data_IF_881261719194
#
_entry.id   IF_881261719194
#
_cell.length_a   1.000
_cell.length_b   1.000
_cell.length_c   1.000
_cell.angle_alpha   90.00
_cell.angle_beta   90.00
_cell.angle_gamma   90.00
#
_symmetry.space_group_name_H-M   'P 1'
#
loop_
_entity.id
_entity.type
_entity.pdbx_description
1 polymer ?
#
# COMPACT_ATOMS: atom_id res chain seq x y z
N UNK A 1 -13.30 3.40 -35.32
CA UNK A 1 -12.67 3.03 -36.45
C UNK A 1 -11.14 2.56 -35.81
N UNK A 2 -10.65 3.34 -35.42
CA UNK A 2 -9.01 2.94 -35.31
C UNK A 2 -8.92 1.81 -34.00
N UNK A 3 -10.21 1.93 -32.83
CA UNK A 3 -9.13 0.87 -31.95
C UNK A 3 -9.90 -0.40 -32.26
N UNK A 4 -10.53 -0.81 -32.92
CA UNK A 4 -10.51 -2.56 -33.35
C UNK A 4 -9.39 -2.83 -34.20
N UNK A 5 -8.92 -2.08 -35.01
CA UNK A 5 -7.97 -2.60 -35.73
C UNK A 5 -6.48 -2.88 -34.63
N UNK A 6 -6.38 -1.69 -34.03
CA UNK A 6 -5.14 -1.98 -32.84
C UNK A 6 -5.42 -3.09 -31.92
N UNK A 7 -6.70 -3.30 -31.34
CA UNK A 7 -7.07 -4.65 -30.36
C UNK A 7 -6.80 -5.95 -31.17
N UNK A 8 -7.11 -6.07 -32.56
CA UNK A 8 -7.14 -7.33 -33.41
C UNK A 8 -5.34 -7.60 -33.96
N UNK A 9 -4.81 -6.49 -33.97
CA UNK A 9 -3.28 -6.37 -34.14
C UNK A 9 -2.71 -6.86 -32.99
N UNK A 10 -2.89 -6.34 -31.96
CA UNK A 10 -2.39 -6.34 -30.79
C UNK A 10 -2.80 -8.01 -30.45
N UNK A 11 -3.59 -8.75 -30.15
CA UNK A 11 -4.18 -10.01 -29.98
C UNK A 11 -3.53 -11.05 -31.23
N UNK A 12 -3.34 -10.71 -31.98
CA UNK A 12 -2.48 -11.61 -32.69
C UNK A 12 -0.75 -11.46 -32.42
N UNK A 13 -0.29 -10.48 -31.83
CA UNK A 13 1.07 -10.10 -31.47
C UNK A 13 0.97 -11.31 -30.41
N UNK A 14 -0.11 -11.17 -29.30
CA UNK A 14 -0.21 -11.67 -28.14
C UNK A 14 -0.09 -12.97 -27.89
N UNK A 15 -0.73 -13.64 -29.09
CA UNK A 15 -0.89 -14.95 -29.44
C UNK A 15 0.34 -15.68 -29.68
N UNK A 16 1.46 -15.05 -30.77
CA UNK A 16 2.59 -15.55 -31.41
C UNK A 16 3.39 -15.31 -30.28
N UNK A 17 3.80 -14.28 -29.68
CA UNK A 17 4.92 -13.80 -28.76
C UNK A 17 4.81 -13.49 -27.37
N UNK A 18 3.37 -13.54 -26.75
CA UNK A 18 3.18 -13.23 -25.43
C UNK A 18 2.83 -14.75 -24.86
N UNK A 19 2.08 -15.32 -25.31
CA UNK A 19 1.35 -16.78 -24.62
C UNK A 19 2.56 -17.85 -24.96
N UNK A 20 3.28 -18.30 -25.84
CA UNK A 20 4.39 -18.86 -26.04
C UNK A 20 5.91 -18.74 -24.18
N UNK A 21 5.87 -17.24 -24.34
CA UNK A 21 6.81 -16.77 -23.09
C UNK A 21 5.84 -16.82 -21.82
N UNK A 22 4.62 -16.54 -22.06
CA UNK A 22 4.26 -16.81 -20.51
C UNK A 22 3.90 -18.67 -20.24
N UNK A 23 3.42 -19.31 -21.30
CA UNK A 23 3.53 -20.72 -20.63
C UNK A 23 5.56 -21.14 -20.58
N UNK A 24 6.74 -20.76 -20.89
CA UNK A 24 7.49 -21.36 -20.79
C UNK A 24 8.11 -20.99 -19.51
N UNK A 25 7.04 -19.74 -18.94
CA UNK A 25 7.96 -19.21 -18.12
C UNK A 25 6.96 -19.77 -17.00
N UNK A 26 5.82 -20.02 -16.77
CA UNK A 26 5.25 -21.16 -16.00
C UNK A 26 5.64 -22.19 -15.69
N UNK A 27 5.91 -22.92 -16.85
CA UNK A 27 6.53 -24.46 -17.23
C UNK A 27 8.54 -24.33 -16.52
N UNK A 28 8.98 -23.46 -16.39
CA UNK A 28 10.50 -23.32 -15.94
C UNK A 28 10.05 -22.77 -14.06
N UNK A 29 8.86 -21.85 -13.94
CA UNK A 29 8.26 -21.69 -12.43
C UNK A 29 8.08 -22.82 -11.71
N UNK A 30 7.24 -24.01 -12.16
CA UNK A 30 6.86 -25.07 -11.39
C UNK A 30 7.92 -25.82 -11.92
N UNK A 31 8.68 -26.07 -12.69
CA UNK A 31 10.15 -26.74 -12.55
C UNK A 31 10.99 -26.41 -11.11
N UNK A 32 10.79 -25.30 -10.78
CA UNK A 32 11.98 -24.98 -9.42
C UNK A 32 10.87 -25.07 -8.52
N UNK A 33 9.57 -25.32 -8.38
CA UNK A 33 9.03 -25.11 -7.13
C UNK A 33 8.61 -26.39 -6.45
N UNK A 34 9.39 -27.81 -6.80
CA UNK A 34 8.94 -29.01 -6.71
C UNK A 34 7.72 -29.43 -5.79
N UNK A 35 7.22 -30.53 -6.24
CA UNK A 35 6.15 -31.16 -5.51
C UNK A 35 5.62 -30.02 -4.74
N UNK A 36 4.07 -29.63 -6.05
CA UNK A 36 3.53 -28.21 -6.24
C UNK A 36 2.55 -28.99 -6.34
N UNK A 37 1.08 -28.31 -5.83
CA UNK A 37 -0.14 -28.87 -6.18
C UNK A 37 -0.91 -28.29 -6.83
N UNK A 38 -0.19 -26.96 -7.73
CA UNK A 38 -0.60 -26.32 -8.88
C UNK A 38 -0.22 -26.72 -10.25
N UNK A 39 -1.10 -26.88 -11.40
CA UNK A 39 -1.08 -27.77 -12.55
C UNK A 39 -0.58 -26.28 -13.35
N UNK A 40 -0.06 -26.70 -14.68
CA UNK A 40 0.49 -25.71 -15.54
C UNK A 40 -0.17 -24.76 -16.24
N UNK A 41 -1.15 -26.03 -17.01
CA UNK A 41 -2.76 -25.08 -17.53
C UNK A 41 -3.26 -23.78 -16.68
N UNK A 42 -3.71 -24.64 -15.54
CA UNK A 42 -4.27 -23.76 -14.74
C UNK A 42 -3.46 -22.27 -14.39
N UNK A 43 -2.28 -21.95 -14.31
CA UNK A 43 -1.27 -21.15 -14.26
C UNK A 43 -1.23 -20.40 -15.55
N UNK A 44 -1.26 -21.05 -16.49
CA UNK A 44 -1.23 -20.07 -18.14
C UNK A 44 -2.51 -19.51 -18.09
N UNK A 45 -3.40 -19.75 -17.52
CA UNK A 45 -4.71 -19.81 -18.09
C UNK A 45 -4.93 -18.58 -16.85
N UNK A 46 -4.82 -18.70 -15.96
CA UNK A 46 -4.77 -17.30 -14.50
C UNK A 46 -3.92 -16.05 -15.33
N UNK A 47 -2.69 -16.41 -15.93
CA UNK A 47 -2.11 -15.08 -16.51
C UNK A 47 -2.64 -14.54 -17.78
N UNK A 48 -3.30 -15.59 -18.77
CA UNK A 48 -3.84 -14.86 -19.81
C UNK A 48 -5.01 -14.34 -19.17
N UNK A 49 -5.85 -14.89 -18.33
CA UNK A 49 -7.49 -14.55 -18.07
C UNK A 49 -6.87 -12.62 -17.62
N UNK A 50 -5.89 -13.10 -16.59
CA UNK A 50 -5.04 -11.30 -15.85
C UNK A 50 -5.12 -10.25 -16.99
N UNK A 51 -4.04 -10.28 -18.11
CA UNK A 51 -3.55 -9.86 -18.71
C UNK A 51 -5.15 -9.34 -19.87
N UNK A 52 -5.87 -10.14 -19.79
CA UNK A 52 -7.29 -9.77 -20.50
C UNK A 52 -7.95 -8.72 -19.59
N UNK A 53 -8.33 -9.26 -18.45
CA UNK A 53 -8.51 -8.11 -17.20
C UNK A 53 -8.24 -6.91 -17.43
N UNK A 54 -6.74 -6.34 -17.63
CA UNK A 54 -5.84 -5.54 -17.09
C UNK A 54 -6.50 -4.58 -18.41
N UNK A 55 -6.44 -5.12 -19.31
CA UNK A 55 -6.85 -4.12 -20.54
C UNK A 55 -8.23 -3.80 -20.53
N UNK A 56 -8.97 -4.89 -20.38
CA UNK A 56 -10.88 -4.37 -19.85
C UNK A 56 -10.77 -3.45 -19.21
N UNK A 57 -9.81 -3.37 -17.72
CA UNK A 57 -10.19 -2.89 -16.74
C UNK A 57 -9.73 -1.36 -16.62
N UNK A 58 -8.42 -1.39 -17.18
CA UNK A 58 -7.65 -0.46 -17.67
C UNK A 58 -6.68 -0.01 -18.94
N UNK A 59 -7.17 -0.15 -19.41
CA UNK A 59 -6.77 -0.23 -20.99
C UNK A 59 -5.97 0.92 -21.09
N UNK A 60 -5.80 2.09 -20.89
CA UNK A 60 -4.47 3.44 -20.47
C UNK A 60 -3.64 3.27 -19.72
N UNK A 61 -3.50 2.07 -18.55
CA UNK A 61 -2.28 2.22 -17.92
C UNK A 61 -1.13 1.14 -19.10
N UNK A 62 -1.62 0.50 -19.78
CA UNK A 62 -1.10 -1.06 -20.57
C UNK A 62 -1.03 -0.45 -22.01
N UNK A 63 -1.77 -0.23 -22.43
CA UNK A 63 -2.17 0.39 -23.64
C UNK A 63 -2.09 2.10 -23.66
N UNK A 64 -1.23 2.39 -23.81
CA UNK A 64 -0.85 4.05 -23.37
C UNK A 64 -1.04 4.60 -25.06
N UNK A 65 -1.69 5.73 -25.06
CA UNK A 65 -2.49 6.33 -26.65
C UNK A 65 -1.13 6.20 -27.15
N UNK A 66 -0.21 6.52 -26.66
CA UNK A 66 0.98 6.27 -27.93
C UNK A 66 2.04 5.01 -27.98
N UNK A 67 1.05 3.68 -28.00
CA UNK A 67 2.38 2.76 -27.72
C UNK A 67 1.76 1.77 -28.95
N UNK A 68 2.47 1.71 -29.93
CA UNK A 68 2.22 0.58 -30.65
C UNK A 68 1.76 -0.70 -29.99
N UNK A 69 0.96 -1.65 -30.92
CA UNK A 69 0.74 -2.79 -30.19
C UNK A 69 1.77 -3.52 -30.02
N UNK A 70 2.88 -3.73 -30.93
CA UNK A 70 4.00 -4.34 -30.79
C UNK A 70 4.76 -4.27 -29.41
N UNK A 71 5.21 -3.16 -28.96
CA UNK A 71 5.48 -2.49 -27.91
C UNK A 71 4.55 -2.95 -26.52
N UNK A 72 3.61 -2.33 -26.58
CA UNK A 72 2.14 -3.37 -25.89
C UNK A 72 2.80 -4.93 -25.77
N UNK A 73 2.51 -5.74 -26.70
CA UNK A 73 2.96 -7.37 -26.36
C UNK A 73 4.22 -7.69 -25.70
N UNK A 74 5.44 -6.55 -26.04
CA UNK A 74 6.74 -6.71 -25.78
C UNK A 74 7.04 -6.65 -24.09
N UNK A 75 5.92 -5.09 -23.61
CA UNK A 75 5.96 -5.32 -22.31
C UNK A 75 5.14 -6.92 -21.50
N UNK A 76 4.28 -7.13 -21.92
CA UNK A 76 3.54 -8.10 -21.08
C UNK A 76 4.70 -9.55 -21.24
N UNK A 77 5.35 -9.27 -22.94
CA UNK A 77 6.26 -10.54 -22.59
C UNK A 77 7.21 -10.66 -22.18
N UNK A 78 7.93 -9.30 -21.37
CA UNK A 78 8.92 -8.84 -20.74
C UNK A 78 8.16 -9.17 -18.80
N UNK A 79 7.16 -8.96 -18.78
CA UNK A 79 6.79 -9.47 -17.61
C UNK A 79 6.09 -11.28 -17.03
N UNK A 80 6.69 -11.54 -18.47
CA UNK A 80 6.08 -12.84 -18.31
C UNK A 80 6.64 -14.18 -17.27
N UNK A 81 7.56 -13.92 -16.49
CA UNK A 81 8.29 -14.13 -15.42
C UNK A 81 7.62 -13.47 -13.99
N UNK A 82 7.18 -12.40 -13.81
CA UNK A 82 6.32 -11.82 -13.03
C UNK A 82 5.24 -12.59 -12.95
N UNK A 83 4.19 -12.90 -14.18
CA UNK A 83 3.12 -13.38 -14.37
C UNK A 83 2.97 -14.56 -13.95
N UNK A 84 4.20 -15.38 -14.13
CA UNK A 84 3.78 -16.86 -13.65
C UNK A 84 4.37 -16.91 -12.56
N UNK A 85 5.21 -16.17 -11.45
CA UNK A 85 4.64 -15.96 -10.00
C UNK A 85 3.74 -15.36 -9.45
N UNK A 86 3.11 -14.87 -10.04
CA UNK A 86 1.82 -14.25 -9.65
C UNK A 86 0.62 -15.56 -9.50
N UNK A 87 0.56 -16.03 -10.92
CA UNK A 87 -0.44 -17.35 -11.37
C UNK A 87 0.48 -18.34 -10.30
N UNK A 88 1.15 -18.72 -9.68
CA UNK A 88 1.51 -19.38 -8.95
C UNK A 88 1.11 -18.94 -7.34
N UNK A 89 1.47 -18.00 -7.12
CA UNK A 89 1.25 -17.59 -5.45
C UNK A 89 -0.35 -17.24 -5.15
N UNK A 90 -0.84 -17.38 -6.37
CA UNK A 90 -2.49 -17.31 -6.50
C UNK A 90 -3.12 -18.46 -6.61
N UNK A 91 -2.69 -19.12 -7.30
CA UNK A 91 -3.47 -20.27 -7.42
C UNK A 91 -3.10 -21.00 -5.69
N UNK A 92 -1.57 -21.14 -5.30
CA UNK A 92 -1.55 -21.63 -4.00
C UNK A 92 -2.18 -21.27 -3.03
N UNK A 93 -2.96 -19.83 -2.94
CA UNK A 93 -3.34 -19.25 -1.46
C UNK A 93 -4.86 -19.86 -1.99
N UNK A 94 -4.97 -19.90 -3.48
CA UNK A 94 -7.04 -20.73 -3.85
C UNK A 94 -7.30 -21.92 -2.98
N UNK A 95 -5.79 -22.83 -3.61
CA UNK A 95 -5.83 -24.02 -2.65
C UNK A 95 -5.42 -23.95 -0.91
N UNK A 96 -4.76 -23.68 -0.36
CA UNK A 96 -4.93 -23.54 0.84
C UNK A 96 -6.31 -23.41 1.47
N UNK A 97 -6.54 -22.13 0.64
CA UNK A 97 -7.97 -21.53 1.24
C UNK A 97 -9.15 -22.57 1.17
N UNK A 98 -8.60 -23.31 0.47
CA UNK A 98 -10.09 -24.62 -0.03
C UNK A 98 -10.06 -25.75 0.95
N UNK A 99 -8.40 -26.19 1.27
CA UNK A 99 -8.10 -26.71 1.97
C UNK A 99 -8.46 -26.81 3.52
N UNK A 100 -8.46 -25.41 3.90
CA UNK A 100 -8.55 -24.93 5.70
C UNK A 100 -10.12 -24.55 5.32
N UNK A 101 -11.03 -24.64 4.64
CA UNK A 101 -12.71 -24.62 4.62
C UNK A 101 -12.95 -25.99 4.55
N UNK A 102 -12.05 -27.18 3.89
CA UNK A 102 -12.78 -28.78 3.75
C UNK A 102 -11.89 -28.94 5.29
N UNK A 103 -11.02 -28.45 6.03
CA UNK A 103 -10.53 -29.01 6.96
C UNK A 103 -11.30 -29.37 8.26
N UNK A 104 -11.65 -30.43 8.75
CA UNK A 104 -12.57 -30.11 10.08
C UNK A 104 -12.31 -28.91 11.23
N UNK A 105 -13.42 -28.27 11.26
CA UNK A 105 -13.53 -27.26 12.70
C UNK A 105 -13.23 -27.44 14.25
N UNK A 106 -11.79 -27.94 14.60
CA UNK A 106 -11.54 -28.52 15.68
C UNK A 106 -11.02 -27.25 16.76
N UNK A 107 -11.57 -27.78 18.52
CA UNK A 107 -11.20 -26.67 19.28
C UNK A 107 -10.29 -26.11 19.43
N UNK A 108 -9.28 -26.90 19.38
CA UNK A 108 -7.96 -26.27 19.16
C UNK A 108 -7.31 -25.23 18.15
N UNK A 109 -8.26 -25.19 16.71
CA UNK A 109 -8.43 -24.26 16.11
C UNK A 109 -8.77 -22.96 16.82
N UNK A 110 -9.85 -22.95 16.81
CA UNK A 110 -10.74 -21.75 17.23
C UNK A 110 -10.37 -21.18 18.60
N UNK A 111 -9.18 -21.72 19.62
CA UNK A 111 -8.34 -21.39 20.23
C UNK A 111 -7.38 -20.99 19.94
N UNK A 112 -6.76 -21.45 19.12
CA UNK A 112 -5.41 -20.57 18.37
C UNK A 112 -5.88 -18.99 17.59
N UNK A 113 -6.90 -19.43 16.60
CA UNK A 113 -7.55 -17.92 16.27
C UNK A 113 -7.67 -16.79 16.75
N UNK A 114 -8.56 -17.31 17.96
CA UNK A 114 -8.87 -16.56 19.55
C UNK A 114 -7.56 -15.72 19.65
N UNK A 115 -6.76 -16.90 20.08
CA UNK A 115 -5.53 -15.95 20.84
C UNK A 115 -4.37 -14.86 19.98
N UNK A 116 -4.50 -15.79 18.42
CA UNK A 116 -4.08 -14.59 17.37
C UNK A 116 -4.63 -13.28 16.93
N UNK A 117 -6.48 -13.66 16.96
CA UNK A 117 -6.96 -12.36 16.73
C UNK A 117 -7.58 -11.44 18.25
N UNK A 118 -6.36 -11.73 19.43
CA UNK A 118 -7.38 -10.88 20.36
C UNK A 118 -6.20 -9.59 20.53
N UNK A 119 -6.30 -9.02 19.48
CA UNK A 119 -5.99 -7.16 19.40
C UNK A 119 -6.20 -6.34 20.57
N UNK A 120 -4.95 -5.52 20.74
CA UNK A 120 -5.02 -4.92 22.28
C UNK A 120 -6.13 -4.72 22.91
N UNK A 121 -7.02 -4.43 23.91
CA UNK A 121 -8.12 -3.92 24.26
C UNK A 121 -8.67 -2.52 23.67
N UNK A 122 -9.46 -2.28 23.05
CA UNK A 122 -9.98 -0.84 22.37
C UNK A 122 -9.44 0.14 23.34
N UNK A 123 -9.62 0.03 24.55
CA UNK A 123 -9.06 1.10 25.68
C UNK A 123 -7.88 1.08 25.28
N UNK A 124 -6.80 0.45 25.23
CA UNK A 124 -4.99 0.81 24.68
C UNK A 124 -4.72 1.42 23.79
N UNK A 125 -5.55 1.01 22.47
CA UNK A 125 -5.76 1.98 21.25
C UNK A 125 -6.43 3.29 21.51
N UNK A 126 -6.97 3.20 22.33
CA UNK A 126 -7.44 4.99 22.58
C UNK A 126 -6.43 6.03 23.55
N UNK A 127 -6.28 4.94 24.48
CA UNK A 127 -4.78 5.61 25.15
C UNK A 127 -3.25 6.03 24.64
N UNK A 128 -3.14 4.82 23.72
CA UNK A 128 -2.12 5.21 22.93
C UNK A 128 -2.65 6.63 21.34
N UNK A 129 -3.18 6.82 20.59
CA UNK A 129 -3.64 7.24 20.25
C UNK A 129 -4.29 8.96 20.77
N UNK A 130 -4.23 9.11 21.91
CA UNK A 130 -4.65 10.43 23.26
C UNK A 130 -3.10 10.73 22.88
N UNK A 131 -2.49 9.84 23.47
CA UNK A 131 -0.92 10.38 23.92
C UNK A 131 0.09 10.94 22.86
N UNK A 132 -0.51 9.82 21.21
CA UNK A 132 0.12 10.35 19.98
C UNK A 132 0.04 11.88 19.41
N UNK A 133 -1.82 11.87 20.12
CA UNK A 133 -1.85 13.75 19.89
C UNK A 133 -1.63 14.35 20.72
N UNK A 134 -1.36 14.17 21.79
CA UNK A 134 -0.77 15.08 22.85
C UNK A 134 1.16 15.57 22.65
N UNK A 135 1.50 14.06 21.94
CA UNK A 135 3.10 14.51 21.59
C UNK A 135 3.18 15.16 20.34
N UNK A 136 1.85 15.17 19.58
CA UNK A 136 1.68 16.14 18.36
C UNK A 136 1.28 17.56 18.88
N UNK A 137 0.41 17.98 19.83
CA UNK A 137 0.42 19.07 20.57
C UNK A 137 1.38 20.10 21.13
N UNK A 138 2.48 19.35 21.71
CA UNK A 138 3.24 19.89 22.55
C UNK A 138 4.69 19.98 21.26
N UNK A 139 4.82 19.52 20.59
CA UNK A 139 5.85 19.39 19.91
C UNK A 139 5.39 20.43 18.26
N UNK A 140 3.94 20.46 17.88
CA UNK A 140 4.02 21.36 16.87
C UNK A 140 3.57 22.69 17.22
N UNK A 141 4.50 24.25 16.78
CA UNK A 141 4.36 25.32 16.89
C UNK A 141 2.52 25.51 16.36
N UNK A 142 1.79 26.55 17.24
CA UNK A 142 0.66 26.94 16.94
C UNK A 142 -0.22 27.38 15.44
N UNK A 143 1.40 28.24 15.05
CA UNK A 143 1.11 28.20 13.66
C UNK A 143 0.57 27.10 12.56
N UNK A 144 1.76 25.91 13.08
CA UNK A 144 1.24 24.91 12.46
C UNK A 144 0.18 24.17 12.77
N UNK A 145 -0.66 24.32 13.73
CA UNK A 145 -1.51 23.38 14.44
C UNK A 145 -2.88 23.84 13.64
N UNK A 146 -2.55 25.60 13.83
CA UNK A 146 -3.99 26.41 13.07
C UNK A 146 -3.97 26.11 11.43
N UNK A 147 -2.73 25.82 10.85
CA UNK A 147 -2.46 25.80 9.02
C UNK A 147 -3.36 23.99 8.79
N UNK A 148 -2.43 23.19 9.92
CA UNK A 148 -2.82 21.76 9.97
C UNK A 148 -4.55 22.05 9.63
N UNK A 149 -4.79 22.28 10.77
CA UNK A 149 -6.39 22.36 11.26
C UNK A 149 -7.11 22.77 10.18
N UNK A 150 -6.43 23.72 9.63
CA UNK A 150 -7.63 24.88 8.76
C UNK A 150 -7.95 23.70 7.51
N UNK A 151 -6.09 23.47 7.18
CA UNK A 151 -6.07 22.45 5.87
C UNK A 151 -7.12 20.76 5.25
N UNK A 152 -8.21 20.56 6.40
CA UNK A 152 -9.35 19.46 6.43
C UNK A 152 -10.28 20.32 5.21
N UNK A 153 -10.83 19.35 4.20
CA UNK A 153 -11.78 19.43 3.33
C UNK A 153 -13.25 19.61 4.12
N UNK A 154 -13.15 19.03 4.79
CA UNK A 154 -14.98 18.73 5.70
C UNK A 154 -15.13 19.40 6.57
N UNK A 155 -15.57 20.50 6.97
CA UNK A 155 -15.61 21.60 7.94
C UNK A 155 -16.24 20.48 9.22
N UNK A 156 -16.65 19.28 9.43
CA UNK A 156 -16.67 18.49 10.46
C UNK A 156 -15.58 17.76 10.93
N UNK A 157 -14.38 17.46 10.16
CA UNK A 157 -13.30 16.99 10.28
C UNK A 157 -12.20 18.04 10.73
N UNK A 158 -12.46 19.59 10.23
CA UNK A 158 -11.96 21.01 10.45
C UNK A 158 -11.60 21.08 11.96
N UNK A 159 -12.76 21.18 12.10
CA UNK A 159 -13.30 21.70 13.60
C UNK A 159 -13.02 20.42 14.51
N UNK A 160 -12.84 18.78 14.57
CA UNK A 160 -12.84 18.16 15.27
C UNK A 160 -10.86 18.04 15.18
N UNK A 161 -10.60 18.21 14.33
CA UNK A 161 -8.80 18.15 14.10
C UNK A 161 -8.47 19.66 15.55
N UNK A 162 -9.34 20.73 15.19
CA UNK A 162 -8.63 21.69 15.68
C UNK A 162 -8.82 21.48 16.80
N UNK A 163 -9.42 21.36 17.54
CA UNK A 163 -10.01 20.63 18.95
C UNK A 163 -9.11 19.43 19.39
N UNK A 164 -8.77 18.29 18.75
CA UNK A 164 -7.57 17.56 19.06
C UNK A 164 -6.31 18.15 18.76
N UNK A 165 -6.23 19.39 18.03
CA UNK A 165 -4.49 20.18 18.06
C UNK A 165 -4.54 21.35 19.31
N UNK A 166 -5.61 21.05 19.60
CA UNK A 166 -5.74 22.74 20.50
C UNK A 166 -5.35 24.18 19.82
N UNK A 167 -5.90 23.78 18.29
CA UNK A 167 -5.65 25.30 17.63
C UNK A 167 -7.14 26.07 17.39
N UNK A 168 -7.39 26.40 18.49
CA UNK A 168 -8.53 27.51 18.83
C UNK A 168 -8.28 28.72 19.09
N UNK A 169 -6.83 29.63 18.62
CA UNK A 169 -6.86 31.10 18.78
C UNK A 169 -7.92 31.45 17.90
N UNK A 170 -8.40 33.20 18.15
CA UNK A 170 -8.87 33.75 17.42
C UNK A 170 -8.12 33.70 15.92
N UNK A 171 -6.81 33.90 15.66
CA UNK A 171 -6.61 33.38 14.32
C UNK A 171 -6.45 32.39 13.42
N UNK A 172 -7.10 30.80 14.15
CA UNK A 172 -6.67 29.75 13.80
C UNK A 172 -7.95 29.82 13.01
N UNK A 173 -9.16 30.23 14.23
CA UNK A 173 -10.46 30.44 13.61
C UNK A 173 -11.14 31.04 12.54
N UNK A 174 -9.96 32.69 12.37
CA UNK A 174 -10.31 33.03 11.48
C UNK A 174 -9.87 32.59 10.14
N UNK A 175 -8.82 31.66 10.05
CA UNK A 175 -8.20 30.99 9.03
C UNK A 175 -8.81 30.35 8.61
N UNK A 176 -9.67 29.17 9.61
CA UNK A 176 -10.71 28.62 9.28
C UNK A 176 -11.68 28.59 8.26
N UNK A 177 -12.43 30.01 9.31
CA UNK A 177 -13.37 30.18 8.36
C UNK A 177 -13.19 31.00 6.97
N UNK A 178 -12.07 31.62 6.57
CA UNK A 178 -11.29 32.33 5.65
C UNK A 178 -11.33 30.80 4.54
N UNK A 179 -11.00 29.92 4.70
CA UNK A 179 -10.74 28.41 4.37
C UNK A 179 -12.37 28.16 3.88
N UNK A 180 -13.07 27.85 4.76
CA UNK A 180 -14.90 27.73 4.88
C UNK A 180 -15.81 28.03 3.93
N UNK A 181 -15.32 30.06 3.92
CA UNK A 181 -16.16 31.07 2.86
C UNK A 181 -15.49 30.74 1.49
N UNK A 182 -13.99 29.71 0.98
CA UNK A 182 -13.81 30.10 -0.39
C UNK A 182 -13.17 31.26 -0.50
N UNK A 183 -12.54 32.37 0.18
CA UNK A 183 -11.97 33.61 0.15
C UNK A 183 -10.69 33.25 -0.55
N UNK A 184 -9.68 31.55 0.47
CA UNK A 184 -8.22 31.18 0.20
C UNK A 184 -8.72 29.91 -1.65
N UNK A 185 -8.04 30.69 -2.04
CA UNK A 185 -7.85 29.51 -3.19
C UNK A 185 -7.58 28.16 -2.80
N UNK A 186 -8.19 27.19 -3.43
CA UNK A 186 -8.03 25.63 -3.67
C UNK A 186 -6.88 25.53 -3.40
N UNK A 187 -5.85 25.94 -4.51
CA UNK A 187 -4.38 25.58 -4.88
C UNK A 187 -3.89 25.83 -3.25
N UNK A 188 -3.91 27.53 -2.84
CA UNK A 188 -3.64 27.58 -1.86
C UNK A 188 -3.74 26.63 -0.50
N UNK A 189 -4.87 26.48 -0.42
CA UNK A 189 -5.32 25.25 0.47
C UNK A 189 -4.16 23.98 0.37
N UNK A 190 -4.20 23.44 -0.37
CA UNK A 190 -3.92 22.12 -0.67
C UNK A 190 -1.75 22.29 -0.89
N UNK A 191 -1.17 23.74 -1.00
CA UNK A 191 -0.07 24.05 -0.76
C UNK A 191 0.03 23.87 1.11
N UNK A 192 -1.14 25.17 1.41
CA UNK A 192 -0.43 24.66 2.67
C UNK A 192 -0.72 23.74 3.74
N UNK A 193 -1.94 22.86 2.77
CA UNK A 193 -1.76 21.17 3.33
C UNK A 193 -0.31 20.62 3.67
N UNK A 194 0.21 20.29 2.50
CA UNK A 194 1.21 19.59 1.72
C UNK A 194 2.26 20.09 2.94
N UNK A 195 2.86 21.62 3.05
CA UNK A 195 3.99 21.95 3.36
C UNK A 195 3.44 21.83 5.38
N UNK A 196 2.43 21.91 5.86
CA UNK A 196 2.20 21.85 7.01
C UNK A 196 2.44 20.02 6.81
N UNK A 197 1.75 19.26 6.48
CA UNK A 197 1.98 17.35 6.33
C UNK A 197 3.71 17.23 6.89
N UNK A 198 4.03 17.67 5.57
CA UNK A 198 5.43 17.54 5.36
C UNK A 198 6.31 17.74 6.87
N UNK A 199 6.44 19.28 7.07
CA UNK A 199 6.97 19.79 8.52
C UNK A 199 6.47 19.14 9.74
N UNK A 200 5.21 18.92 9.52
CA UNK A 200 5.13 17.84 10.99
C UNK A 200 5.75 16.93 10.88
N UNK A 201 5.23 15.85 9.66
CA UNK A 201 6.33 14.42 9.24
C UNK A 201 7.71 14.51 9.78
N UNK A 202 8.34 16.02 9.67
CA UNK A 202 9.35 16.25 9.52
C UNK A 202 10.44 16.14 11.10
N UNK A 203 9.18 16.87 11.88
CA UNK A 203 9.74 17.15 13.40
C UNK A 203 9.58 15.74 14.06
N UNK A 204 8.44 15.10 13.50
CA UNK A 204 8.28 13.89 14.50
C UNK A 204 9.40 12.60 13.74
N UNK A 205 9.66 12.85 12.32
CA UNK A 205 11.33 11.86 12.72
C UNK A 205 12.63 12.45 13.23
N UNK A 206 12.65 14.10 12.87
CA UNK A 206 13.54 14.11 13.66
C UNK A 206 13.05 13.73 15.40
N UNK A 207 12.33 13.29 15.94
CA UNK A 207 12.14 13.34 17.01
C UNK A 207 12.62 11.24 17.30
N UNK A 208 12.19 10.90 16.60
CA UNK A 208 12.53 9.57 16.43
C UNK A 208 13.81 9.28 15.86
N UNK A 209 14.77 10.09 15.54
CA UNK A 209 16.09 9.98 15.52
C UNK A 209 16.78 10.36 16.88
N UNK A 210 16.41 11.30 17.20
CA UNK A 210 16.88 11.68 18.35
C UNK A 210 16.71 11.05 19.75
N UNK A 211 15.02 10.35 19.61
CA UNK A 211 14.92 8.93 20.80
C UNK A 211 15.74 7.63 20.65
N UNK A 212 16.05 7.21 19.50
CA UNK A 212 16.85 6.56 19.26
C UNK A 212 18.25 6.61 19.83
N UNK A 213 18.46 7.80 19.82
CA UNK A 213 20.08 8.20 20.24
C UNK A 213 19.85 8.41 21.50
N UNK A 214 19.05 8.91 22.24
CA UNK A 214 18.55 8.67 23.69
C UNK A 214 18.66 7.45 24.60
N UNK A 215 18.00 6.31 23.35
CA UNK A 215 17.74 4.70 23.63
C UNK A 215 18.86 4.03 23.77
N UNK A 216 19.90 4.46 22.58
CA UNK A 216 21.22 3.75 22.66
C UNK A 216 22.22 3.84 23.90
N UNK A 217 22.02 6.03 24.51
CA UNK A 217 22.63 6.07 25.63
C UNK A 217 22.20 5.44 26.94
N UNK A 218 20.94 4.64 26.86
CA UNK A 218 20.17 4.37 27.91
C UNK A 218 20.72 2.54 28.22
N UNK A 219 21.17 1.77 26.75
CA UNK A 219 21.63 0.66 26.93
C UNK A 219 23.07 -0.15 27.07
N UNK A 220 23.14 0.71 28.27
CA UNK A 220 24.40 -0.36 29.18
C UNK A 220 23.51 -0.27 30.37
N UNK A 221 22.40 -1.73 30.16
CA UNK A 221 22.27 -1.88 31.92
C UNK A 221 20.75 -2.61 31.34
N UNK A 222 21.07 -4.04 31.68
CA UNK A 222 20.18 -5.03 31.15
C UNK A 222 20.08 -5.92 29.73
N UNK A 223 21.05 -6.55 30.02
CA UNK A 223 21.44 -7.30 29.05
C UNK A 223 20.60 -8.74 29.79
N UNK A 224 19.29 -9.51 28.94
CA UNK A 224 19.30 -10.79 29.33
C UNK A 224 17.86 -10.40 28.56
N UNK A 225 17.79 -11.64 27.68
CA UNK A 225 16.61 -12.19 27.22
C UNK A 225 16.22 -11.49 26.26
N UNK A 226 16.20 -12.04 24.97
CA UNK A 226 15.35 -11.95 23.39
C UNK A 226 15.55 -12.85 22.40
N UNK A 227 14.80 -13.92 22.17
CA UNK A 227 14.67 -14.46 21.32
C UNK A 227 13.46 -14.68 20.93
N UNK A 228 12.79 -14.00 20.25
CA UNK A 228 11.63 -14.01 19.61
C UNK A 228 11.21 -12.91 18.75
N UNK A 229 10.58 -13.41 17.48
CA UNK A 229 10.13 -13.54 16.09
C UNK A 229 9.65 -12.17 15.89
N UNK A 230 10.26 -11.36 15.11
CA UNK A 230 9.39 -10.42 14.54
C UNK A 230 8.64 -10.76 13.11
N UNK A 231 7.43 -10.92 13.04
CA UNK A 231 6.77 -11.56 12.14
C UNK A 231 5.24 -10.35 12.24
N UNK A 232 5.06 -8.93 11.98
CA UNK A 232 3.81 -8.58 11.99
C UNK A 232 3.88 -7.34 10.88
N UNK A 233 2.45 -7.72 10.08
CA UNK A 233 2.25 -6.52 9.45
C UNK A 233 1.48 -8.05 8.21
N UNK A 234 0.02 -7.99 7.81
CA UNK A 234 -0.90 -6.97 8.35
C UNK A 234 -1.60 -6.82 6.96
N UNK A 235 -2.89 -7.35 6.78
CA UNK A 235 -3.30 -7.01 5.26
C UNK A 235 -3.80 -5.87 5.39
N UNK A 236 -3.79 -4.37 4.48
CA UNK A 236 -4.38 -3.62 3.69
C UNK A 236 -4.51 -3.34 2.42
N UNK A 237 -5.42 -2.94 1.90
CA UNK A 237 -6.29 -3.22 0.17
C UNK A 237 -5.59 -2.11 -0.47
N UNK A 238 -4.93 -2.63 -1.60
CA UNK A 238 -4.89 -1.56 -3.12
C UNK A 238 -3.74 -0.46 -2.27
N UNK A 239 -2.40 -0.46 -2.83
CA UNK A 239 -1.57 0.51 -3.33
C UNK A 239 -0.24 0.13 -3.95
N UNK A 240 -0.32 1.33 -5.16
CA UNK A 240 0.53 0.97 -6.00
C UNK A 240 2.32 0.26 -5.52
N UNK A 241 3.02 -0.58 -6.11
CA UNK A 241 4.74 -0.91 -5.85
C UNK A 241 5.14 0.23 -7.63
N UNK A 242 5.48 1.00 -7.29
CA UNK A 242 6.07 1.35 -8.32
C UNK A 242 7.49 0.93 -8.09
N UNK A 243 8.12 0.63 -9.20
CA UNK A 243 9.23 -0.50 -9.14
C UNK A 243 10.67 0.96 -8.80
N UNK A 244 11.15 0.70 -8.22
CA UNK A 244 12.62 1.20 -7.88
C UNK A 244 13.40 0.98 -8.93
N UNK A 245 14.06 1.81 -9.81
CA UNK A 245 14.94 1.70 -10.60
C UNK A 245 16.24 1.96 -9.64
N UNK A 246 17.41 1.00 -9.29
CA UNK A 246 18.76 1.22 -9.03
C UNK A 246 19.15 1.45 -10.16
N UNK A 247 19.44 2.99 -10.08
CA UNK A 247 20.48 3.43 -10.96
C UNK A 247 21.82 3.32 -10.45
N UNK A 248 22.43 2.26 -10.74
CA UNK A 248 24.22 2.56 -10.55
C UNK A 248 24.89 3.62 -11.12
N UNK A 249 25.22 4.52 -10.29
CA UNK A 249 26.31 5.60 -11.42
C UNK A 249 27.42 5.24 -10.75
N UNK A 250 28.39 5.19 -11.68
CA UNK A 250 29.91 4.73 -11.14
C UNK A 250 30.09 3.32 -11.34
#
# INVERSE_FOLDING_TARGET
MKHTTFESEFWERFEQSCRPRIESACQNHLHRMRNTCVDLDDMVSWANCRVWKMIEERPNELLGDDLTPEECADRISNASQMLARWAYLALVRKSTRLAERERPCDMERILSLASTKSSTPRIEKSESTKAAIETLRSRLNADLRGKLAASWKDPAERERVANALGANRVEDEELRNSVASGELQVNTVEKMRSRSLHRSRDIMKALRKNLAVLLLGLSLSVVSASTAFASNGGDDDGGEQTGGRCVVVE
#
